data_IF_062741541387
#
_entry.id   IF_062741541387
#
_cell.length_a   1.000
_cell.length_b   1.000
_cell.length_c   1.000
_cell.angle_alpha   90.00
_cell.angle_beta   90.00
_cell.angle_gamma   90.00
#
_symmetry.space_group_name_H-M   'P 1'
#
loop_
_entity.id
_entity.type
_entity.pdbx_description
1 polymer ?
#
# COMPACT_ATOMS: atom_id res chain seq x y z
N UNK A 1 13.88 -19.29 -6.41
CA UNK A 1 12.88 -19.96 -6.21
C UNK A 1 12.08 -18.49 -5.35
N UNK A 2 11.45 -18.10 -6.39
CA UNK A 2 10.73 -16.66 -5.48
C UNK A 2 9.51 -16.62 -5.91
N UNK A 3 8.96 -17.13 -7.33
CA UNK A 3 7.40 -16.92 -7.85
C UNK A 3 6.30 -17.14 -7.08
N UNK A 4 6.08 -18.00 -6.40
CA UNK A 4 4.90 -18.20 -5.28
C UNK A 4 4.90 -17.69 -4.63
N UNK A 5 5.40 -17.41 -3.87
CA UNK A 5 5.02 -15.72 -2.74
C UNK A 5 4.66 -14.69 -3.18
N UNK A 6 5.43 -14.67 -4.41
CA UNK A 6 4.43 -13.28 -5.53
C UNK A 6 3.44 -12.80 -5.70
N UNK A 7 3.49 -14.28 -6.31
CA UNK A 7 1.22 -14.76 -6.78
C UNK A 7 0.45 -15.12 -5.68
N UNK A 8 1.01 -15.25 -4.40
CA UNK A 8 0.19 -15.42 -3.09
C UNK A 8 -0.25 -14.02 -2.74
N UNK A 9 1.04 -13.14 -2.79
CA UNK A 9 0.72 -11.68 -2.58
C UNK A 9 0.31 -10.89 -3.38
N UNK A 10 -0.05 -11.38 -4.78
CA UNK A 10 -1.15 -10.49 -5.81
C UNK A 10 -2.62 -11.35 -5.25
N UNK A 11 -2.86 -12.79 -4.98
CA UNK A 11 -4.11 -13.25 -4.33
C UNK A 11 -4.67 -12.77 -2.85
N UNK A 12 -3.57 -12.69 -1.97
CA UNK A 12 -3.99 -11.83 -0.83
C UNK A 12 -4.53 -10.59 -1.23
N UNK A 13 -3.53 -9.52 -1.72
CA UNK A 13 -4.28 -8.41 -2.07
C UNK A 13 -5.33 -8.08 -2.75
N UNK A 14 -5.78 -8.84 -3.74
CA UNK A 14 -7.21 -8.64 -4.45
C UNK A 14 -8.18 -9.11 -3.37
N UNK A 15 -7.88 -10.28 -2.60
CA UNK A 15 -8.63 -10.59 -1.70
C UNK A 15 -8.92 -9.32 -0.78
N UNK A 16 -7.98 -8.92 -0.02
CA UNK A 16 -8.13 -7.65 1.01
C UNK A 16 -9.06 -6.46 0.40
N UNK A 17 -8.29 -5.78 -1.44
CA UNK A 17 -9.21 -4.88 -1.84
C UNK A 17 -10.74 -4.98 -2.56
N UNK A 18 -11.05 -6.38 -2.33
CA UNK A 18 -12.43 -7.14 -2.62
C UNK A 18 -13.06 -6.92 -1.97
N UNK A 19 -12.98 -7.77 -0.29
CA UNK A 19 -13.54 -7.19 0.69
C UNK A 19 -13.86 -5.93 1.31
N UNK A 20 -12.87 -5.65 1.22
CA UNK A 20 -12.81 -3.87 1.62
C UNK A 20 -14.14 -3.10 0.92
N UNK A 21 -14.13 -3.42 -0.36
CA UNK A 21 -14.90 -2.86 -1.83
C UNK A 21 -16.58 -3.46 -0.89
N UNK A 22 -16.85 -5.06 -0.28
CA UNK A 22 -18.09 -5.35 -0.03
C UNK A 22 -18.50 -4.80 1.20
N UNK A 23 -17.45 -4.40 1.98
CA UNK A 23 -17.74 -3.91 3.81
C UNK A 23 -18.36 -2.28 3.71
N UNK A 24 -17.70 -2.14 2.40
CA UNK A 24 -18.27 -0.48 2.09
C UNK A 24 -19.82 -0.21 1.32
N UNK A 25 -19.94 -1.56 0.16
CA UNK A 25 -20.93 -1.91 -0.10
C UNK A 25 -22.20 -2.19 0.47
N UNK A 26 -21.99 -3.08 1.55
CA UNK A 26 -23.05 -3.61 2.58
C UNK A 26 -23.35 -2.61 3.64
N UNK A 27 -22.34 -1.46 3.89
CA UNK A 27 -22.79 -0.52 4.93
C UNK A 27 -24.07 0.20 4.85
N UNK A 28 -24.97 -0.44 5.74
CA UNK A 28 -26.31 0.47 6.61
C UNK A 28 -25.94 1.76 6.43
N UNK A 29 -26.52 2.64 5.74
CA UNK A 29 -26.69 4.04 5.76
C UNK A 29 -26.46 4.92 4.60
N UNK A 30 -27.54 5.25 3.87
CA UNK A 30 -27.42 6.25 2.56
C UNK A 30 -26.20 7.32 2.17
N UNK A 31 -25.81 8.01 3.53
CA UNK A 31 -24.77 9.00 3.54
C UNK A 31 -24.13 8.45 2.26
N UNK A 32 -23.60 9.52 1.44
CA UNK A 32 -21.92 9.43 1.07
C UNK A 32 -20.72 9.52 1.90
N UNK A 33 -19.76 8.43 1.45
CA UNK A 33 -18.53 8.51 2.52
C UNK A 33 -18.38 9.46 2.69
N UNK A 34 -17.91 9.68 4.18
CA UNK A 34 -16.87 11.04 4.54
C UNK A 34 -15.76 11.15 4.18
N UNK A 35 -15.30 11.98 4.00
CA UNK A 35 -13.52 12.83 4.00
C UNK A 35 -12.51 11.63 4.33
N UNK A 36 -12.41 11.33 5.65
CA UNK A 36 -11.80 10.16 6.41
C UNK A 36 -11.60 8.90 5.81
N UNK A 37 -12.99 8.60 5.12
CA UNK A 37 -13.13 7.09 5.09
C UNK A 37 -13.38 6.78 3.71
N UNK A 38 -13.19 8.17 2.89
CA UNK A 38 -12.83 8.06 1.40
C UNK A 38 -11.02 8.25 1.69
N UNK A 39 -10.77 8.81 2.37
CA UNK A 39 -9.18 8.96 2.74
C UNK A 39 -8.33 7.50 2.95
N UNK A 40 -9.10 6.69 3.68
CA UNK A 40 -8.36 5.29 3.98
C UNK A 40 -9.10 4.22 2.73
N UNK A 41 -10.18 4.62 2.44
CA UNK A 41 -10.39 3.38 1.26
C UNK A 41 -9.29 4.10 -0.10
N UNK A 42 -8.88 4.74 -0.30
CA UNK A 42 -8.10 5.37 -1.30
C UNK A 42 -6.56 4.69 -0.56
N UNK A 43 -5.93 4.98 0.40
CA UNK A 43 -4.88 4.37 1.06
C UNK A 43 -5.10 2.91 0.78
N UNK A 44 -5.90 2.29 1.29
CA UNK A 44 -6.17 1.25 1.11
C UNK A 44 -6.39 0.33 -0.35
N UNK A 45 -6.75 1.16 -1.56
CA UNK A 45 -7.40 0.25 -2.67
C UNK A 45 -5.64 0.72 -3.29
N UNK A 46 -5.08 1.87 -2.99
CA UNK A 46 -3.71 2.03 -3.78
C UNK A 46 -2.71 0.85 -3.09
N UNK A 47 -2.78 0.35 -1.98
CA UNK A 47 -1.55 -0.33 -1.73
C UNK A 47 -1.68 -1.73 -2.16
N UNK A 48 -3.35 -1.93 -1.84
CA UNK A 48 -3.77 -3.57 -2.27
C UNK A 48 -3.35 -3.49 -3.51
N UNK A 49 -4.11 -2.42 -4.41
CA UNK A 49 -3.86 -2.72 -6.48
C UNK A 49 -2.39 -2.56 -6.86
N UNK A 50 -1.78 -1.79 -6.25
CA UNK A 50 -0.23 -1.42 -6.27
C UNK A 50 0.36 -2.52 -5.67
N UNK A 51 0.10 -2.97 -4.57
CA UNK A 51 0.32 -5.04 -4.54
C UNK A 51 0.61 -5.69 -5.21
N UNK A 52 -0.79 -5.66 -6.07
CA UNK A 52 -1.17 -6.62 -6.41
C UNK A 52 -0.58 -6.46 -7.74
N UNK A 53 -0.37 -5.47 -8.28
CA UNK A 53 -0.34 -5.31 -10.30
C UNK A 53 1.65 -5.57 -10.14
N UNK A 54 2.14 -4.68 -9.29
CA UNK A 54 3.34 -5.06 -8.99
C UNK A 54 4.18 -6.45 -8.68
N UNK A 55 3.01 -7.14 -7.90
CA UNK A 55 4.11 -8.27 -7.51
C UNK A 55 4.01 -9.49 -8.87
N UNK A 56 2.96 -9.13 -9.86
CA UNK A 56 2.73 -9.79 -11.07
C UNK A 56 4.19 -8.95 -12.12
N UNK A 57 4.63 -8.15 -12.03
CA UNK A 57 4.92 -7.36 -13.15
C UNK A 57 6.52 -8.13 -13.09
N UNK A 58 7.12 -9.09 -12.07
CA UNK A 58 8.66 -9.56 -12.92
C UNK A 58 8.18 -10.90 -13.69
N UNK A 59 6.91 -11.50 -13.34
CA UNK A 59 6.87 -12.62 -14.22
C UNK A 59 5.90 -12.16 -15.58
N UNK A 60 5.50 -11.28 -15.80
CA UNK A 60 5.20 -10.68 -16.78
C UNK A 60 6.32 -10.16 -17.32
N UNK A 61 7.37 -9.31 -16.86
CA UNK A 61 8.61 -9.01 -18.13
C UNK A 61 9.14 -10.32 -18.11
N UNK A 62 9.38 -11.31 -17.46
CA UNK A 62 9.87 -12.31 -18.06
C UNK A 62 9.20 -13.08 -18.80
N UNK A 63 7.85 -13.19 -19.26
CA UNK A 63 7.41 -14.18 -20.35
C UNK A 63 7.46 -13.07 -21.34
N UNK A 64 7.92 -11.44 -21.32
CA UNK A 64 8.13 -10.92 -22.14
C UNK A 64 9.95 -10.89 -23.29
N UNK A 65 10.27 -11.93 -22.28
CA UNK A 65 11.88 -12.12 -22.99
C UNK A 65 12.52 -11.27 -22.14
N UNK A 66 12.47 -10.70 -21.20
CA UNK A 66 13.16 -10.18 -20.59
C UNK A 66 14.52 -10.50 -19.92
N UNK A 67 15.51 -10.13 -19.79
CA UNK A 67 16.71 -10.77 -18.80
C UNK A 67 16.63 -10.69 -17.87
N UNK A 68 17.04 -11.80 -16.98
CA UNK A 68 16.62 -12.19 -15.60
C UNK A 68 16.80 -10.35 -14.59
N UNK A 69 18.14 -10.43 -14.49
CA UNK A 69 18.68 -9.38 -13.81
C UNK A 69 17.81 -8.22 -14.00
N UNK A 70 17.43 -7.81 -15.23
CA UNK A 70 16.83 -6.56 -15.76
C UNK A 70 15.19 -6.56 -15.21
N UNK A 71 14.88 -7.97 -15.48
CA UNK A 71 13.32 -7.81 -14.61
C UNK A 71 13.29 -7.78 -13.27
N UNK A 72 14.49 -7.63 -12.27
CA UNK A 72 14.31 -7.36 -11.19
C UNK A 72 14.79 -5.79 -10.83
N UNK A 73 15.72 -5.60 -11.60
CA UNK A 73 15.97 -4.22 -11.34
C UNK A 73 14.91 -2.94 -12.13
N UNK A 74 14.03 -3.83 -13.18
CA UNK A 74 12.91 -2.80 -13.43
C UNK A 74 11.37 -3.28 -12.49
N UNK A 75 11.62 -3.73 -11.98
CA UNK A 75 10.27 -4.41 -11.18
C UNK A 75 11.12 -3.31 -9.73
N UNK A 76 12.08 -3.38 -9.16
CA UNK A 76 11.94 -2.74 -8.21
C UNK A 76 12.18 -1.50 -8.75
N UNK A 77 12.70 -0.52 -9.13
CA UNK A 77 12.47 0.73 -9.98
C UNK A 77 10.70 0.77 -10.23
N UNK A 78 10.00 0.06 -10.39
CA UNK A 78 8.52 0.34 -10.64
C UNK A 78 8.20 0.41 -9.32
N UNK A 79 8.60 -0.15 -8.18
CA UNK A 79 7.97 0.07 -7.02
C UNK A 79 8.61 1.41 -6.29
N UNK A 80 9.91 1.75 -6.75
CA UNK A 80 10.37 2.81 -6.17
C UNK A 80 9.57 4.00 -6.76
N UNK A 81 9.31 3.82 -7.83
CA UNK A 81 8.37 5.19 -8.70
C UNK A 81 6.65 5.02 -7.72
N UNK A 82 6.67 4.08 -7.49
CA UNK A 82 4.99 4.04 -6.92
C UNK A 82 5.01 4.45 -5.39
N UNK A 83 5.92 3.25 -4.79
CA UNK A 83 6.20 4.28 -3.64
C UNK A 83 6.28 5.83 -3.31
N UNK A 84 7.30 6.33 -4.00
CA UNK A 84 8.06 7.88 -3.88
C UNK A 84 6.37 8.59 -4.19
N UNK A 85 5.85 8.87 -5.58
CA UNK A 85 4.64 9.07 -5.94
C UNK A 85 3.78 8.73 -3.77
N UNK A 86 3.14 7.87 -3.73
CA UNK A 86 2.77 6.98 -3.07
C UNK A 86 2.67 7.96 -1.55
N UNK A 87 4.06 8.04 -1.42
CA UNK A 87 4.14 8.51 0.11
C UNK A 87 4.14 10.45 0.09
N UNK A 88 4.93 10.71 -1.32
CA UNK A 88 4.42 12.68 -1.36
C UNK A 88 2.53 12.45 -1.19
N UNK A 89 1.96 12.13 -1.96
CA UNK A 89 0.54 12.45 -1.77
C UNK A 89 -0.33 11.92 -0.52
N UNK A 90 0.27 10.65 0.16
CA UNK A 90 -0.03 10.07 1.10
C UNK A 90 0.40 11.25 2.52
N UNK A 91 1.69 11.58 2.65
CA UNK A 91 2.33 13.12 3.83
C UNK A 91 1.32 14.10 3.66
N UNK A 92 0.94 14.31 2.48
CA UNK A 92 0.42 15.62 2.09
C UNK A 92 -1.15 15.66 2.73
N UNK A 93 -1.88 14.66 1.98
CA UNK A 93 -3.18 13.98 2.85
C UNK A 93 -3.09 13.18 4.05
N UNK A 94 -1.95 13.13 4.79
CA UNK A 94 -2.27 12.85 6.25
C UNK A 94 -2.36 14.31 6.69
N UNK A 95 -1.60 14.89 6.72
CA UNK A 95 -1.04 16.54 7.59
C UNK A 95 -2.63 17.43 6.95
N UNK A 96 -3.65 16.64 6.23
CA UNK A 96 -5.02 17.42 6.13
C UNK A 96 -6.14 17.05 7.11
N UNK A 97 -5.75 15.52 6.81
CA UNK A 97 -6.11 14.61 7.95
C UNK A 97 -6.00 14.92 9.28
N UNK A 98 -5.09 15.24 9.43
CA UNK A 98 -4.51 15.59 11.20
C UNK A 98 -4.97 17.10 11.18
N UNK A 99 -5.19 17.98 10.21
CA UNK A 99 -5.89 19.10 11.10
C UNK A 99 -7.83 19.17 11.31
N UNK A 100 -8.15 18.23 10.15
CA UNK A 100 -9.63 18.11 10.33
C UNK A 100 -9.80 17.08 11.67
N UNK A 101 -9.41 16.36 11.79
CA UNK A 101 -10.04 15.37 12.42
C UNK A 101 -8.57 14.72 13.86
N UNK A 102 -8.06 15.43 13.97
CA UNK A 102 -7.04 15.58 15.53
C UNK A 102 -7.00 14.11 16.09
N UNK A 103 -8.03 13.81 16.30
CA UNK A 103 -8.90 13.11 17.78
C UNK A 103 -8.63 11.83 17.27
N UNK A 104 -8.97 11.39 15.64
CA UNK A 104 -8.45 10.10 15.37
C UNK A 104 -7.32 9.97 14.95
N UNK A 105 -6.47 10.69 14.78
CA UNK A 105 -5.00 10.75 14.16
C UNK A 105 -3.99 10.47 15.05
N UNK A 106 -3.55 9.25 14.73
CA UNK A 106 -2.28 8.96 15.70
C UNK A 106 -1.00 8.80 14.88
N UNK A 107 -0.31 9.99 15.41
CA UNK A 107 1.27 10.19 15.05
C UNK A 107 2.17 9.00 15.51
N UNK A 108 1.66 8.03 16.25
CA UNK A 108 3.02 7.00 16.01
C UNK A 108 2.36 5.89 15.06
N UNK A 109 1.41 5.91 14.62
CA UNK A 109 0.70 4.74 13.60
C UNK A 109 1.25 5.84 12.15
N UNK A 110 0.89 7.25 12.31
CA UNK A 110 1.65 7.19 11.24
C UNK A 110 3.03 7.69 10.73
N UNK A 111 4.04 7.56 11.77
CA UNK A 111 5.37 7.63 12.01
C UNK A 111 6.07 6.37 11.57
N UNK A 112 5.70 5.32 12.25
CA UNK A 112 5.30 3.84 12.13
C UNK A 112 5.38 3.44 10.24
N UNK A 113 4.31 3.75 9.90
CA UNK A 113 4.02 3.59 8.65
C UNK A 113 5.14 4.24 7.48
N UNK A 114 5.13 5.54 7.95
CA UNK A 114 6.34 6.55 7.27
C UNK A 114 7.47 5.93 7.29
N UNK A 115 7.98 5.21 8.20
CA UNK A 115 9.52 4.99 8.79
C UNK A 115 9.46 3.57 7.53
N UNK A 116 8.59 2.85 7.76
CA UNK A 116 8.69 1.18 6.93
C UNK A 116 8.58 1.92 5.73
N UNK A 117 7.48 2.65 4.99
CA UNK A 117 7.82 3.02 3.34
C UNK A 117 9.09 4.03 3.12
N UNK A 118 9.55 4.84 3.81
CA UNK A 118 11.12 4.79 3.64
C UNK A 118 11.82 4.09 3.74
N UNK A 119 12.15 3.08 4.44
CA UNK A 119 12.93 1.78 4.65
C UNK A 119 12.65 1.13 3.17
N UNK A 120 11.51 0.69 2.83
CA UNK A 120 11.13 0.33 1.52
C UNK A 120 11.60 0.97 0.41
N UNK A 121 11.51 2.07 0.11
CA UNK A 121 11.81 2.99 -0.77
C UNK A 121 13.28 2.94 -1.05
N UNK A 122 14.02 2.85 0.26
CA UNK A 122 15.34 3.02 -0.26
C UNK A 122 16.23 1.78 -0.61
N UNK A 123 14.93 0.47 0.08
CA UNK A 123 16.01 -0.95 -0.32
C UNK A 123 15.34 -0.80 -1.70
N UNK A 124 14.52 -0.61 -2.33
CA UNK A 124 14.39 -0.66 -3.50
C UNK A 124 14.78 -0.10 -4.45
N UNK A 125 15.88 1.32 -3.95
CA UNK A 125 16.44 2.33 -4.58
C UNK A 125 17.90 1.31 -4.86
N UNK A 126 18.45 0.32 -3.26
CA UNK A 126 19.60 0.12 -3.46
C UNK A 126 19.53 -0.99 -4.33
N UNK A 127 18.35 -1.59 -5.01
CA UNK A 127 18.33 -2.76 -5.78
C UNK A 127 18.63 -2.11 -7.28
N UNK A 128 17.89 -0.77 -6.96
CA UNK A 128 18.43 0.00 -9.05
C UNK A 128 19.16 0.40 -9.14
N UNK A 129 20.19 0.60 -8.31
CA UNK A 129 21.58 0.77 -7.92
C UNK A 129 22.58 -0.16 -8.17
N UNK A 130 22.05 -1.34 -8.19
CA UNK A 130 22.72 -3.13 -8.32
C UNK A 130 23.68 -2.96 -6.85
N UNK A 131 23.25 -2.31 -5.72
CA UNK A 131 23.79 -2.26 -4.35
C UNK A 131 23.16 -4.07 -3.80
N UNK A 132 22.08 -3.94 -3.95
CA UNK A 132 21.04 -5.27 -3.48
C UNK A 132 20.17 -6.19 -4.54
N UNK A 133 21.21 -6.42 -5.96
CA UNK A 133 20.85 -7.34 -7.05
C UNK A 133 20.46 -8.79 -6.77
N UNK A 134 21.19 -9.27 -6.03
CA UNK A 134 21.12 -10.69 -5.74
C UNK A 134 20.15 -11.34 -4.35
N UNK A 135 19.71 -9.89 -4.09
CA UNK A 135 18.45 -10.14 -3.07
C UNK A 135 17.01 -8.86 -3.32
N UNK A 136 17.19 -8.90 -4.69
CA UNK A 136 16.10 -8.05 -5.44
C UNK A 136 14.80 -9.03 -5.13
N UNK A 137 14.51 -10.10 -5.52
CA UNK A 137 13.17 -11.08 -5.01
C UNK A 137 12.70 -10.59 -3.63
N UNK A 138 13.54 -10.69 -2.68
CA UNK A 138 13.26 -10.38 -1.58
C UNK A 138 12.73 -9.13 -0.54
N UNK A 139 13.67 -8.82 -0.89
CA UNK A 139 13.50 -6.66 -1.26
C UNK A 139 12.24 -6.42 -1.44
N UNK A 140 12.17 -6.95 -3.12
CA UNK A 140 10.64 -6.83 -3.52
C UNK A 140 9.83 -7.26 -2.52
N UNK A 141 9.41 -8.83 -2.58
CA UNK A 141 8.13 -9.37 -1.66
C UNK A 141 8.07 -8.43 0.02
N UNK A 142 9.34 -8.40 0.34
CA UNK A 142 9.03 -7.48 1.42
C UNK A 142 8.18 -6.27 1.38
N UNK A 143 8.66 -5.26 0.32
CA UNK A 143 7.75 -3.82 0.16
C UNK A 143 6.29 -4.19 0.05
N UNK A 144 6.24 -4.92 -1.18
CA UNK A 144 4.64 -5.38 -1.07
C UNK A 144 4.04 -6.06 -0.31
N UNK A 145 4.70 -6.91 1.16
CA UNK A 145 3.85 -7.13 2.36
C UNK A 145 3.83 -5.37 2.84
N UNK A 146 4.86 -4.99 2.93
CA UNK A 146 4.51 -3.84 3.80
C UNK A 146 3.53 -2.46 3.03
N UNK A 147 2.84 -2.90 1.68
CA UNK A 147 1.72 -2.11 1.52
C UNK A 147 0.85 -2.83 1.99
N UNK A 148 0.74 -4.47 2.18
CA UNK A 148 -0.48 -4.96 2.59
C UNK A 148 -0.68 -4.87 4.01
N UNK A 149 0.60 -5.00 4.70
CA UNK A 149 0.16 -4.41 6.65
C UNK A 149 -0.35 -2.78 6.49
N UNK A 150 0.14 -1.72 5.69
CA UNK A 150 -0.81 -0.64 5.82
C UNK A 150 -1.53 -0.58 4.84
N UNK A 151 -2.18 -1.52 3.89
CA UNK A 151 -3.72 -1.37 3.80
C UNK A 151 -4.46 -2.39 5.07
N UNK A 152 -4.16 -3.35 5.51
CA UNK A 152 -4.87 -3.95 6.28
C UNK A 152 -4.98 -3.47 7.84
N UNK A 153 -3.76 -2.15 8.10
CA UNK A 153 -3.99 -1.18 8.98
C UNK A 153 -5.43 0.09 8.65
N UNK A 154 -5.42 0.15 7.32
CA UNK A 154 -6.45 0.90 6.86
C UNK A 154 -8.13 0.80 7.02
N UNK A 155 -8.02 -0.66 6.99
CA UNK A 155 -8.96 -1.84 6.92
C UNK A 155 -9.82 -1.39 8.58
N UNK A 156 -8.73 -2.13 8.98
CA UNK A 156 -8.73 -2.27 11.00
C UNK A 156 -9.43 -0.86 10.69
N UNK A 157 -8.72 0.35 11.13
CA UNK A 157 -9.04 1.92 11.40
C UNK A 157 -10.78 2.11 10.34
N UNK A 158 -10.97 1.61 9.56
CA UNK A 158 -12.04 1.71 9.17
C UNK A 158 -13.55 1.47 9.51
N UNK A 159 -13.17 -0.21 10.38
CA UNK A 159 -14.16 -1.02 11.06
C UNK A 159 -14.15 -0.25 12.44
N UNK A 160 -13.41 0.28 12.82
CA UNK A 160 -12.86 0.39 14.35
C UNK A 160 -13.01 1.85 14.74
N UNK A 161 -12.57 2.87 13.92
CA UNK A 161 -11.82 4.07 14.15
C UNK A 161 -12.64 5.30 13.37
N UNK A 162 -13.62 5.66 14.24
CA UNK A 162 -14.86 6.44 13.49
C UNK A 162 -14.77 7.85 14.42
N UNK A 163 -14.41 9.39 13.31
CA UNK A 163 -14.62 10.20 14.25
C UNK A 163 -15.92 10.62 15.19
N UNK A 164 -15.93 11.38 16.21
CA UNK A 164 -17.23 11.19 17.13
C UNK A 164 -18.14 12.11 15.89
N UNK A 165 -19.98 11.45 16.07
CA UNK A 165 -20.73 12.21 15.70
C UNK A 165 -20.43 13.69 16.47
N UNK A 166 -20.72 14.48 15.62
CA UNK A 166 -20.76 16.14 15.95
C UNK A 166 -22.21 15.87 16.54
N UNK A 167 -22.72 16.03 18.03
CA UNK A 167 -24.01 15.96 18.48
C UNK A 167 -24.48 17.21 18.03
N UNK A 168 -25.07 17.21 16.97
CA UNK A 168 -26.25 17.99 16.72
C UNK A 168 -27.68 17.16 17.15
N UNK A 169 -27.76 17.89 18.53
CA UNK A 169 -28.44 18.00 19.37
C UNK A 169 -28.72 19.87 19.39
#
# INVERSE_FOLDING_TARGET
MIPDSLQTIAEISIGLAGFSGLVVALRKGSGSLDDIQKYRLRILFSLSFGAMFLSLLPDTLMNFGVQEERVWIGSSAAIFAYSLLFIAWWIVSSRRIARIAPEIFSWMAFSTMATGHTIVLLLQLAVVLGLLENRAPGVIALGLIWYLIHAAQQFVRMLFVQPRESQHG
#
